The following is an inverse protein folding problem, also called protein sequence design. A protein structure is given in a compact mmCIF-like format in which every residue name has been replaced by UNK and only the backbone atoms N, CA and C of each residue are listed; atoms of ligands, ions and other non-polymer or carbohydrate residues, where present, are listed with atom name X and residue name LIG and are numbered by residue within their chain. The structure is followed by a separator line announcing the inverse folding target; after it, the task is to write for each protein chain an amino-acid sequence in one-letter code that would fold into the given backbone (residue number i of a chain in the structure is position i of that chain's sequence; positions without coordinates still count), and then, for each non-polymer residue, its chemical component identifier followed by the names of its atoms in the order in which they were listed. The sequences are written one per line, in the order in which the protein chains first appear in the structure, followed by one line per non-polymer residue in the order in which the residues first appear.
data_IF_341872864175
#
_entry.id   IF_341872864175
#
_cell.length_a   1.000
_cell.length_b   1.000
_cell.length_c   1.000
_cell.angle_alpha   90.00
_cell.angle_beta   90.00
_cell.angle_gamma   90.00
#
_symmetry.space_group_name_H-M   'P 1'
#
loop_
_entity.id
_entity.type
_entity.pdbx_description
1 polymer ?
#
# COMPACT_ATOMS: atom_id res chain seq x y z
N UNK A 1 35.04 9.25 8.36
CA UNK A 1 35.29 10.56 9.63
C UNK A 1 33.86 10.35 11.02
N UNK A 2 32.63 10.68 10.31
CA UNK A 2 31.32 10.91 11.38
C UNK A 2 31.27 9.48 11.99
N UNK A 3 31.45 8.29 11.63
CA UNK A 3 31.00 6.97 12.63
C UNK A 3 32.24 7.25 13.51
N UNK A 4 32.94 7.71 12.91
CA UNK A 4 34.47 7.79 14.63
C UNK A 4 33.98 8.62 15.57
N UNK A 5 33.27 10.20 14.63
CA UNK A 5 33.21 11.47 15.53
C UNK A 5 31.82 10.72 16.68
N UNK A 6 31.01 9.94 15.72
CA UNK A 6 30.04 10.11 16.72
C UNK A 6 30.25 9.26 18.17
N UNK A 7 31.21 8.16 17.74
CA UNK A 7 32.20 6.70 19.04
C UNK A 7 32.44 7.94 19.72
N UNK A 8 33.79 8.87 19.04
CA UNK A 8 34.00 9.83 20.44
C UNK A 8 33.20 10.36 21.75
N UNK A 9 31.92 10.95 20.57
CA UNK A 9 30.81 11.72 21.51
C UNK A 9 30.23 11.19 22.56
N UNK A 10 29.61 9.80 22.17
CA UNK A 10 28.86 9.07 23.07
C UNK A 10 30.21 8.10 23.89
N UNK A 11 31.63 7.68 23.73
CA UNK A 11 32.61 7.54 24.49
C UNK A 11 32.85 8.44 25.77
N UNK A 12 32.82 9.76 25.15
CA UNK A 12 33.38 11.48 26.24
C UNK A 12 32.26 11.63 26.60
N UNK A 13 30.68 11.11 26.67
CA UNK A 13 29.94 11.24 28.03
C UNK A 13 29.83 10.31 28.44
N UNK A 14 29.69 9.12 28.36
CA UNK A 14 29.39 8.47 29.81
C UNK A 14 31.07 7.53 30.60
N UNK A 15 32.09 8.44 30.09
CA UNK A 15 32.87 7.99 31.09
C UNK A 15 33.32 8.86 31.77
N UNK A 16 32.76 9.88 32.42
CA UNK A 16 33.03 10.74 33.39
C UNK A 16 32.99 10.15 35.16
N UNK A 17 32.49 9.24 35.43
CA UNK A 17 32.49 8.16 36.32
C UNK A 17 31.10 7.38 36.42
N UNK A 18 30.30 7.35 35.44
CA UNK A 18 29.78 6.26 35.43
C UNK A 18 29.92 4.99 34.60
N UNK A 19 29.12 3.96 35.24
CA UNK A 19 29.36 2.54 34.05
C UNK A 19 28.42 2.55 32.70
N UNK A 20 28.73 2.03 31.77
CA UNK A 20 28.02 2.06 30.55
C UNK A 20 26.43 1.95 30.54
N UNK A 21 26.18 0.74 31.59
CA UNK A 21 24.70 0.68 31.91
C UNK A 21 23.82 1.36 32.44
N UNK A 22 24.26 2.12 33.64
CA UNK A 22 23.43 3.69 34.38
C UNK A 22 23.63 4.42 32.57
N UNK A 23 24.45 4.55 31.95
CA UNK A 23 24.70 5.95 31.23
C UNK A 23 23.66 5.74 30.33
N UNK A 24 23.03 4.54 30.20
CA UNK A 24 22.45 3.46 28.85
C UNK A 24 20.79 3.72 29.58
N UNK A 25 20.61 3.25 30.56
CA UNK A 25 19.44 3.76 31.71
C UNK A 25 19.10 5.29 32.01
N UNK A 26 19.58 5.95 31.81
CA UNK A 26 19.34 7.56 31.60
C UNK A 26 19.04 7.90 30.43
N UNK A 27 19.82 7.38 29.13
CA UNK A 27 19.20 7.80 27.64
C UNK A 27 17.68 7.24 27.48
N UNK A 28 17.72 5.59 28.27
CA UNK A 28 16.53 5.45 28.16
C UNK A 28 15.36 5.89 28.60
N UNK A 29 15.96 6.59 29.62
CA UNK A 29 14.30 7.30 30.70
C UNK A 29 14.14 8.82 29.61
N UNK A 30 15.11 9.37 29.62
CA UNK A 30 15.08 10.66 28.60
C UNK A 30 14.39 10.09 27.22
N UNK A 31 14.49 9.14 26.68
CA UNK A 31 14.07 8.87 25.34
C UNK A 31 12.17 8.60 26.30
N UNK A 32 12.00 7.82 27.22
CA UNK A 32 10.56 7.90 27.43
C UNK A 32 10.22 8.92 27.88
N UNK A 33 10.52 10.17 28.44
CA UNK A 33 9.85 10.95 29.03
C UNK A 33 9.40 12.11 27.61
N UNK A 34 10.80 12.08 26.36
CA UNK A 34 10.09 12.35 25.47
C UNK A 34 8.65 11.43 24.59
N UNK A 35 8.88 10.39 24.63
CA UNK A 35 8.09 9.37 23.98
C UNK A 35 6.86 10.18 24.85
N UNK A 36 6.68 10.33 25.97
CA UNK A 36 5.86 10.32 26.86
C UNK A 36 4.40 11.90 26.28
N UNK A 37 6.17 13.04 26.11
CA UNK A 37 5.65 14.17 25.91
C UNK A 37 4.98 14.20 24.48
N UNK A 38 5.66 13.71 23.87
CA UNK A 38 4.96 13.33 22.34
C UNK A 38 3.09 13.13 22.14
N UNK A 39 3.18 11.76 23.26
CA UNK A 39 2.08 11.23 23.19
C UNK A 39 0.90 12.44 23.47
N UNK A 40 1.33 12.90 24.83
CA UNK A 40 0.35 13.79 25.14
C UNK A 40 0.02 14.70 24.07
N UNK A 41 0.94 15.41 23.52
CA UNK A 41 0.55 16.30 22.46
C UNK A 41 -0.29 15.66 21.36
N UNK A 42 0.14 14.87 20.99
CA UNK A 42 -0.87 13.86 19.65
C UNK A 42 -2.10 13.45 20.23
N UNK A 43 -2.50 13.14 21.46
CA UNK A 43 -3.28 12.70 22.05
C UNK A 43 -3.92 14.21 22.32
N UNK A 44 -3.77 15.19 23.02
CA UNK A 44 -4.37 16.49 22.75
C UNK A 44 -4.94 17.29 21.07
N UNK A 45 -3.92 17.07 20.49
CA UNK A 45 -4.45 17.23 18.82
C UNK A 45 -5.59 16.13 18.07
N UNK A 46 -5.49 14.76 18.44
CA UNK A 46 -6.52 13.78 18.34
C UNK A 46 -7.91 14.67 18.97
N UNK A 47 -7.81 14.51 20.42
CA UNK A 47 -9.10 15.07 20.74
C UNK A 47 -9.43 16.36 20.20
N UNK A 48 -9.23 17.46 18.98
CA UNK A 48 -9.57 18.24 18.37
C UNK A 48 -10.22 17.85 17.10
N UNK A 49 -10.20 16.93 16.87
CA UNK A 49 -10.46 15.98 15.64
C UNK A 49 -9.56 16.09 14.35
N UNK A 50 -8.22 16.22 14.83
CA UNK A 50 -7.22 15.88 13.64
C UNK A 50 -6.71 14.60 13.19
N UNK A 51 -6.95 14.21 12.18
CA UNK A 51 -6.62 12.69 11.94
C UNK A 51 -5.30 12.28 12.06
N UNK A 52 -4.77 13.19 11.39
CA UNK A 52 -2.73 12.97 11.99
C UNK A 52 -2.52 12.89 13.23
N UNK A 53 -2.93 14.02 14.32
CA UNK A 53 -2.72 13.11 15.89
C UNK A 53 -3.68 11.99 16.40
N UNK A 54 -4.65 11.64 16.01
CA UNK A 54 -5.44 10.39 16.46
C UNK A 54 -4.07 9.15 15.36
N UNK A 55 -4.06 9.18 14.07
CA UNK A 55 -3.04 8.33 13.14
C UNK A 55 -1.93 7.94 14.10
N UNK A 56 -1.25 8.95 15.18
CA UNK A 56 0.02 9.03 15.60
C UNK A 56 -0.10 8.57 16.96
N UNK A 57 -1.28 9.15 17.64
CA UNK A 57 -1.94 8.52 19.24
C UNK A 57 -1.88 6.48 18.44
N UNK A 58 -2.51 6.63 17.74
CA UNK A 58 -2.64 4.71 17.72
C UNK A 58 -1.45 4.01 17.24
N UNK A 59 -0.71 4.87 16.56
CA UNK A 59 0.70 4.14 15.97
C UNK A 59 1.50 4.40 17.50
N UNK A 60 1.37 5.06 18.36
CA UNK A 60 2.22 4.77 19.38
C UNK A 60 1.49 4.30 20.80
N UNK A 61 0.35 4.03 20.82
CA UNK A 61 -0.44 3.26 21.62
C UNK A 61 0.44 1.45 21.05
N UNK A 62 -0.09 1.27 19.70
CA UNK A 62 0.25 0.09 19.10
C UNK A 62 2.04 -0.88 19.59
N UNK A 63 3.19 0.41 19.25
CA UNK A 63 4.25 0.74 19.82
C UNK A 63 4.94 0.29 20.94
N UNK A 64 3.69 0.82 21.78
CA UNK A 64 3.86 1.16 23.23
C UNK A 64 5.42 2.40 23.45
N UNK A 65 5.25 3.01 22.23
CA UNK A 65 6.06 4.67 22.75
C UNK A 65 5.35 5.79 23.83
N UNK A 66 5.94 5.78 25.00
CA UNK A 66 5.19 6.82 25.53
C UNK A 66 3.85 6.67 26.29
N UNK A 67 3.61 5.89 26.17
CA UNK A 67 1.91 5.02 26.48
C UNK A 67 2.57 3.44 26.67
N UNK A 68 1.44 3.35 27.79
CA UNK A 68 1.86 1.32 27.71
C UNK A 68 1.18 1.11 26.84
N UNK A 69 1.94 -0.56 26.00
CA UNK A 69 1.41 -0.83 24.78
C UNK A 69 0.15 -1.52 24.75
N UNK A 70 -0.67 -1.22 23.95
CA UNK A 70 -1.58 -1.96 23.61
C UNK A 70 -2.03 -1.55 22.10
N UNK A 71 -2.16 -3.22 21.46
CA UNK A 71 -2.00 -3.22 20.14
C UNK A 71 -3.51 -3.30 19.70
N UNK A 72 -4.03 -4.10 20.64
CA UNK A 72 -5.84 -4.24 20.11
C UNK A 72 -6.55 -2.74 20.59
N UNK A 73 -6.35 -1.63 21.35
CA UNK A 73 -6.59 -0.33 21.17
C UNK A 73 -6.19 0.39 20.08
N UNK A 74 -4.65 -0.11 19.82
CA UNK A 74 -4.32 1.09 17.92
C UNK A 74 -5.13 0.63 17.38
N UNK A 75 -5.24 -1.16 16.93
CA UNK A 75 -5.85 -1.54 15.88
C UNK A 75 -7.15 -1.18 15.51
N UNK A 76 -8.17 -1.22 16.72
CA UNK A 76 -9.25 -0.35 16.89
C UNK A 76 -9.50 0.78 16.31
N UNK A 77 -8.51 2.34 16.85
CA UNK A 77 -8.12 3.50 16.59
C UNK A 77 -8.24 3.55 14.84
N UNK A 78 -7.12 2.67 14.60
CA UNK A 78 -6.67 2.62 12.88
C UNK A 78 -7.92 1.81 12.46
N UNK A 79 -8.75 1.11 12.68
CA UNK A 79 -9.73 0.51 11.69
C UNK A 79 -11.14 1.51 11.89
N UNK A 80 -11.43 2.47 12.96
CA UNK A 80 -12.27 2.98 12.97
C UNK A 80 -11.72 4.59 12.08
N UNK A 81 -10.77 5.29 11.78
CA UNK A 81 -10.01 5.68 11.22
C UNK A 81 -9.99 5.87 9.56
N UNK A 82 -9.94 4.09 9.61
CA UNK A 82 -9.73 3.62 8.07
C UNK A 82 -11.03 3.95 7.47
N UNK A 83 -12.32 3.75 8.20
CA UNK A 83 -13.60 3.74 7.99
C UNK A 83 -14.26 5.26 7.71
N UNK A 84 -13.48 5.91 8.17
CA UNK A 84 -13.62 7.13 8.04
C UNK A 84 -12.97 8.06 6.94
N UNK A 85 -11.85 7.37 6.92
CA UNK A 85 -10.17 8.24 6.16
C UNK A 85 -9.60 7.26 5.44
N UNK A 86 -9.96 7.11 4.17
CA UNK A 86 -9.24 5.99 3.53
C UNK A 86 -7.46 5.92 3.27
N UNK A 87 -6.87 7.30 3.94
CA UNK A 87 -5.54 7.52 4.36
C UNK A 87 -4.83 6.87 5.96
N UNK A 88 -5.68 6.48 6.32
CA UNK A 88 -5.93 6.39 7.76
C UNK A 88 -5.54 4.44 7.40
N UNK A 89 -6.11 3.84 6.43
CA UNK A 89 -6.28 2.51 6.06
C UNK A 89 -4.99 2.00 5.85
N UNK A 90 -3.70 2.18 5.19
CA UNK A 90 -2.35 2.26 5.45
C UNK A 90 -1.78 1.94 6.47
N UNK A 91 -2.12 2.81 7.17
CA UNK A 91 -1.19 2.15 8.65
C UNK A 91 -1.88 0.94 9.11
N UNK A 92 -3.33 1.34 9.45
CA UNK A 92 -4.21 -0.17 9.53
C UNK A 92 -3.86 -1.33 8.91
N UNK A 93 -3.67 -1.32 7.69
CA UNK A 93 -3.36 -2.33 6.91
C UNK A 93 -1.39 -3.28 7.29
N UNK A 94 -0.57 -2.33 7.82
CA UNK A 94 0.55 -2.69 8.35
C UNK A 94 0.69 -3.41 9.35
N UNK A 95 -0.17 -2.75 10.41
CA UNK A 95 -0.71 -3.86 11.74
C UNK A 95 -0.70 -4.62 11.39
N UNK A 96 -1.80 -5.24 10.77
CA UNK A 96 -2.24 -6.50 9.99
C UNK A 96 -1.65 -7.48 9.69
N UNK A 97 -0.50 -7.16 8.79
CA UNK A 97 0.97 -7.93 8.38
C UNK A 97 1.50 -8.93 9.34
N UNK A 98 1.48 -7.79 10.39
CA UNK A 98 1.99 -8.44 11.71
C UNK A 98 1.71 -9.03 12.56
N UNK A 99 0.35 -9.45 12.43
CA UNK A 99 -0.65 -10.33 13.52
C UNK A 99 -2.03 -10.46 12.68
N UNK A 100 -1.40 -11.71 11.80
CA UNK A 100 -2.18 -12.31 10.94
C UNK A 100 -3.81 -13.18 11.55
N UNK A 101 -3.67 -13.38 12.64
CA UNK A 101 -4.64 -14.59 13.39
C UNK A 101 -5.49 -14.05 14.24
N UNK A 102 -5.57 -12.75 14.55
CA UNK A 102 -6.24 -12.09 15.43
C UNK A 102 -7.95 -12.08 15.37
N UNK A 103 -8.58 -13.12 15.64
CA UNK A 103 -10.81 -12.82 15.47
C UNK A 103 -10.61 -11.59 15.16
N UNK A 104 -11.01 -10.84 16.51
CA UNK A 104 -11.68 -9.43 16.30
C UNK A 104 -11.25 -8.36 15.26
N UNK A 105 -9.76 -9.00 14.96
CA UNK A 105 -9.31 -8.13 13.52
C UNK A 105 -10.00 -8.33 12.49
N UNK A 106 -10.15 -9.82 12.37
CA UNK A 106 -10.68 -9.99 10.92
C UNK A 106 -12.24 -9.83 11.08
N UNK A 107 -13.08 -10.04 11.83
CA UNK A 107 -14.35 -9.39 12.26
C UNK A 107 -14.81 -8.08 11.58
N UNK A 108 -13.55 -7.40 11.88
CA UNK A 108 -13.60 -5.57 11.81
C UNK A 108 -13.23 -5.61 9.91
N UNK A 109 -12.12 -6.39 9.45
CA UNK A 109 -12.31 -6.45 8.48
C UNK A 109 -13.53 -7.11 7.54
N UNK A 110 -14.23 -8.08 7.92
CA UNK A 110 -15.45 -8.23 7.23
C UNK A 110 -16.51 -7.40 7.06
N UNK A 111 -16.30 -6.44 8.10
CA UNK A 111 -17.05 -5.05 8.20
C UNK A 111 -17.13 -4.05 7.27
N UNK A 112 -15.78 -4.14 7.11
CA UNK A 112 -15.01 -3.39 6.22
C UNK A 112 -15.27 -3.40 4.68
N UNK A 113 -14.62 -4.99 4.27
CA UNK A 113 -14.97 -5.13 3.37
C UNK A 113 -16.72 -5.41 2.61
N UNK A 114 -17.53 -5.52 4.10
CA UNK A 114 -19.25 -5.36 3.59
C UNK A 114 -19.35 -3.78 3.35
N UNK A 115 -19.10 -2.85 3.71
CA UNK A 115 -18.84 -1.45 3.22
C UNK A 115 -18.21 -1.48 1.73
N UNK A 116 -17.93 -2.02 1.08
CA UNK A 116 -16.98 -2.03 0.36
C UNK A 116 -15.66 -1.44 -0.08
N UNK A 117 -14.88 -1.58 1.27
CA UNK A 117 -13.20 -1.26 1.23
C UNK A 117 -12.66 -2.44 0.28
N UNK A 118 -12.34 -2.00 -0.48
CA UNK A 118 -11.78 -2.94 -1.52
C UNK A 118 -10.21 -3.69 -1.03
N UNK A 119 -9.50 -2.72 -0.46
CA UNK A 119 -8.52 -3.54 0.48
C UNK A 119 -8.80 -4.86 1.61
N UNK A 120 -9.92 -3.79 2.24
CA UNK A 120 -10.22 -5.25 3.10
C UNK A 120 -10.90 -6.42 2.98
N UNK A 121 -11.41 -6.19 1.18
CA UNK A 121 -11.87 -7.49 0.68
C UNK A 121 -10.60 -8.25 0.07
N UNK A 122 -9.57 -7.41 -0.69
CA UNK A 122 -8.30 -8.12 -0.88
C UNK A 122 -7.88 -8.44 0.59
N UNK A 123 -7.62 -8.21 1.53
CA UNK A 123 -6.86 -8.77 3.03
C UNK A 123 -7.81 -10.47 3.41
N UNK A 124 -8.91 -10.13 3.58
CA UNK A 124 -9.77 -10.88 3.46
C UNK A 124 -9.43 -12.56 2.09
N UNK A 125 -9.56 -12.19 1.23
CA UNK A 125 -8.90 -13.09 0.05
C UNK A 125 -6.98 -14.08 0.40
N UNK A 126 -6.77 -12.79 1.07
CA UNK A 126 -5.13 -13.51 1.32
C UNK A 126 -5.33 -14.25 2.56
N UNK A 127 -6.37 -13.90 3.60
CA UNK A 127 -6.25 -14.40 4.86
C UNK A 127 -6.77 -15.67 4.96
N UNK A 128 -8.07 -15.89 4.19
CA UNK A 128 -8.85 -17.14 3.53
C UNK A 128 -8.73 -17.66 2.32
N UNK A 129 -7.73 -17.19 1.61
CA UNK A 129 -7.26 -17.86 0.43
C UNK A 129 -8.64 -17.96 -0.67
N UNK A 130 -9.54 -17.13 -0.43
CA UNK A 130 -10.89 -17.35 -0.81
C UNK A 130 -10.94 -15.83 -2.03
N UNK A 131 -11.61 -16.06 -3.12
CA UNK A 131 -11.61 -16.25 -4.60
C UNK A 131 -13.06 -15.06 -4.67
N UNK A 132 -13.69 -15.14 -3.64
CA UNK A 132 -15.14 -14.20 -4.03
C UNK A 132 -14.46 -13.29 -3.20
N UNK A 133 -13.89 -12.74 -2.24
CA UNK A 133 -13.01 -11.90 -1.46
C UNK A 133 -12.59 -10.87 -2.68
N UNK A 134 -11.48 -11.43 -3.67
CA UNK A 134 -10.96 -11.44 -4.46
C UNK A 134 -11.46 -10.79 -5.30
N UNK A 135 -12.61 -11.25 -5.64
CA UNK A 135 -13.72 -11.10 -6.86
C UNK A 135 -14.33 -9.44 -6.37
N UNK A 136 -14.57 -9.53 -5.24
CA UNK A 136 -15.44 -8.18 -4.72
C UNK A 136 -14.53 -7.10 -4.05
N UNK A 137 -12.97 -7.09 -4.17
CA UNK A 137 -11.82 -6.11 -3.99
C UNK A 137 -11.83 -5.60 -5.42
N UNK A 138 -11.90 -6.84 -6.89
CA UNK A 138 -11.53 -6.51 -8.14
C UNK A 138 -13.05 -5.79 -8.55
N UNK A 139 -14.12 -6.06 -8.16
CA UNK A 139 -15.34 -5.09 -8.44
C UNK A 139 -15.14 -3.70 -8.11
N UNK A 140 -14.22 -3.65 -7.34
CA UNK A 140 -14.23 -2.17 -6.44
C UNK A 140 -13.08 -1.53 -6.84
N UNK A 141 -12.62 -2.23 -8.00
CA UNK A 141 -11.61 -1.43 -8.42
C UNK A 141 -9.93 -1.49 -8.13
N UNK A 142 -10.08 -2.37 -7.49
CA UNK A 142 -8.57 -3.00 -6.55
C UNK A 142 -7.70 -3.70 -7.60
N UNK A 143 -6.98 -3.07 -8.23
CA UNK A 143 -6.27 -3.89 -9.57
C UNK A 143 -5.52 -5.26 -9.32
N UNK A 144 -4.49 -4.73 -7.83
CA UNK A 144 -3.91 -5.88 -7.42
C UNK A 144 -4.80 -7.24 -7.32
N UNK A 145 -5.74 -6.99 -6.71
CA UNK A 145 -6.82 -8.17 -6.45
C UNK A 145 -7.24 -8.81 -7.71
N UNK A 146 -7.36 -8.40 -8.57
CA UNK A 146 -7.90 -9.07 -10.30
C UNK A 146 -6.50 -9.88 -10.45
N UNK A 147 -5.31 -9.33 -9.94
CA UNK A 147 -4.01 -10.13 -10.39
C UNK A 147 -4.47 -11.68 -9.34
N UNK A 148 -5.43 -11.67 -8.42
CA UNK A 148 -5.07 -13.37 -7.52
C UNK A 148 -5.88 -14.15 -8.20
N UNK A 149 -7.04 -13.69 -8.83
CA UNK A 149 -7.83 -14.20 -9.39
C UNK A 149 -7.76 -15.32 -10.62
N UNK A 150 -8.03 -16.32 -10.87
CA UNK A 150 -7.80 -17.47 -11.43
C UNK A 150 -8.86 -18.06 -12.27
N UNK A 151 -9.98 -17.42 -11.73
CA UNK A 151 -11.39 -17.89 -12.97
C UNK A 151 -11.39 -16.65 -14.08
N UNK A 152 -10.98 -17.67 -15.03
CA UNK A 152 -10.78 -16.73 -16.81
C UNK A 152 -12.10 -16.23 -17.18
N UNK A 153 -13.17 -17.11 -16.96
CA UNK A 153 -14.54 -16.61 -17.08
C UNK A 153 -14.99 -15.26 -16.74
N UNK A 154 -14.37 -15.32 -15.24
CA UNK A 154 -14.48 -13.83 -14.52
C UNK A 154 -14.32 -12.81 -15.09
N UNK A 155 -12.39 -12.92 -15.55
CA UNK A 155 -11.45 -12.21 -15.85
C UNK A 155 -12.19 -11.32 -17.52
N UNK A 156 -12.73 -12.50 -18.17
CA UNK A 156 -13.27 -12.00 -19.45
C UNK A 156 -14.39 -11.16 -19.25
N UNK A 157 -15.23 -11.52 -18.63
CA UNK A 157 -16.52 -10.51 -18.22
C UNK A 157 -15.86 -9.42 -17.84
N UNK A 158 -14.66 -9.06 -16.95
CA UNK A 158 -14.62 -8.18 -16.89
C UNK A 158 -13.79 -7.23 -17.28
N UNK A 159 -12.91 -7.62 -18.34
CA UNK A 159 -11.97 -7.33 -19.46
C UNK A 159 -13.22 -6.20 -19.95
N UNK A 160 -14.37 -7.22 -20.83
CA UNK A 160 -15.18 -6.47 -21.33
C UNK A 160 -16.25 -5.41 -20.78
N UNK A 161 -15.68 -5.00 -19.52
CA UNK A 161 -16.62 -4.27 -18.55
C UNK A 161 -15.57 -3.06 -18.36
N UNK A 162 -14.82 -2.71 -19.07
CA UNK A 162 -13.40 -2.25 -19.10
C UNK A 162 -12.56 -2.08 -17.89
N UNK A 163 -12.57 -3.59 -17.43
CA UNK A 163 -10.63 -3.41 -16.43
C UNK A 163 -9.65 -3.70 -17.18
N UNK A 164 -8.70 -3.38 -17.37
CA UNK A 164 -7.74 -3.07 -17.71
C UNK A 164 -6.53 -4.07 -17.75
N UNK A 165 -6.19 -4.44 -16.15
CA UNK A 165 -5.41 -5.49 -16.04
C UNK A 165 -6.16 -6.78 -16.07
N UNK A 166 -7.31 -6.81 -16.04
CA UNK A 166 -8.02 -7.80 -16.45
C UNK A 166 -7.77 -8.45 -17.95
N UNK A 167 -7.58 -7.37 -18.84
CA UNK A 167 -7.37 -8.02 -20.89
C UNK A 167 -5.90 -8.41 -20.54
N UNK A 168 -4.97 -7.72 -19.94
CA UNK A 168 -3.84 -8.35 -20.30
C UNK A 168 -4.10 -9.43 -19.96
N UNK A 169 -4.17 -10.03 -18.53
CA UNK A 169 -3.95 -11.17 -18.22
C UNK A 169 -4.88 -12.44 -18.51
N UNK A 170 -6.00 -12.10 -19.32
CA UNK A 170 -6.45 -12.57 -20.20
C UNK A 170 -5.65 -12.94 -21.70
N UNK A 171 -5.20 -11.86 -22.02
CA UNK A 171 -4.08 -12.26 -23.29
C UNK A 171 -2.88 -13.09 -22.82
N UNK A 172 -3.15 -12.78 -21.47
CA UNK A 172 -1.89 -13.88 -20.61
C UNK A 172 -2.32 -15.46 -20.83
N UNK A 173 -3.10 -15.61 -20.35
CA UNK A 173 -3.48 -16.90 -20.63
C UNK A 173 -4.12 -17.68 -21.94
N UNK A 174 -4.18 -16.79 -23.35
CA UNK A 174 -4.21 -16.95 -24.09
C UNK A 174 -2.83 -17.76 -24.82
N UNK A 175 -1.99 -16.83 -24.29
CA UNK A 175 -0.84 -16.79 -24.98
C UNK A 175 0.18 -18.42 -24.57
N UNK A 176 -0.75 -18.78 -23.14
CA UNK A 176 -0.13 -19.94 -22.70
C UNK A 176 -0.42 -21.01 -22.92
N UNK A 177 -1.86 -20.96 -23.83
CA UNK A 177 -2.76 -22.01 -24.77
C UNK A 177 -2.22 -21.67 -26.01
N UNK A 178 -1.25 -21.23 -26.48
CA UNK A 178 -0.60 -21.15 -28.17
C UNK A 178 -1.74 -20.30 -28.64
N UNK A 179 -2.66 -19.77 -28.10
CA UNK A 179 -3.90 -19.16 -29.02
C UNK A 179 -3.49 -17.56 -28.99
N UNK A 180 -2.64 -17.44 -29.83
CA UNK A 180 -1.80 -16.18 -30.44
C UNK A 180 -2.87 -15.04 -30.88
N UNK A 181 -3.93 -15.36 -31.24
CA UNK A 181 -4.77 -14.76 -31.95
C UNK A 181 -6.35 -14.33 -30.77
N UNK A 182 -6.31 -15.27 -29.94
CA UNK A 182 -7.11 -14.34 -29.07
C UNK A 182 -6.19 -14.05 -28.15
N UNK A 183 -5.04 -14.23 -27.61
CA UNK A 183 -3.95 -13.26 -27.09
C UNK A 183 -3.90 -11.85 -27.60
N UNK A 184 -3.60 -11.56 -28.91
CA UNK A 184 -3.40 -10.53 -29.50
C UNK A 184 -5.01 -9.64 -29.67
N UNK A 185 -5.96 -10.15 -29.67
CA UNK A 185 -7.52 -9.31 -29.57
C UNK A 185 -7.68 -8.87 -28.02
N UNK A 186 -7.20 -9.39 -26.77
CA UNK A 186 -7.08 -8.90 -25.19
C UNK A 186 -5.91 -7.82 -25.31
N UNK A 187 -5.04 -8.12 -25.63
CA UNK A 187 -3.81 -7.13 -25.32
C UNK A 187 -4.48 -6.20 -26.19
N UNK A 188 -4.69 -6.23 -27.15
CA UNK A 188 -4.94 -4.79 -28.15
C UNK A 188 -6.23 -4.20 -27.33
N UNK A 189 -6.95 -4.84 -26.51
CA UNK A 189 -8.22 -4.29 -25.79
C UNK A 189 -7.20 -3.40 -24.48
N UNK A 190 -6.30 -4.10 -24.11
CA UNK A 190 -5.72 -2.97 -22.94
C UNK A 190 -5.08 -2.26 -23.32
N UNK A 191 -4.21 -2.24 -24.52
CA UNK A 191 -3.47 -1.55 -25.17
C UNK A 191 -4.23 -0.15 -25.48
N UNK A 192 -5.51 -0.25 -26.38
CA UNK A 192 -6.37 0.87 -26.34
C UNK A 192 -7.05 1.78 -25.40
N UNK A 193 -7.18 1.16 -24.27
CA UNK A 193 -7.69 1.72 -22.78
C UNK A 193 -6.43 2.34 -22.57
N UNK A 194 -4.95 1.68 -21.96
CA UNK A 194 -3.98 2.86 -21.69
C UNK A 194 -3.90 3.85 -22.36
N UNK A 195 -4.39 3.35 -24.12
CA UNK A 195 -3.81 4.76 -24.55
C UNK A 195 -4.92 5.91 -24.91
N UNK A 196 -5.83 5.50 -24.57
CA UNK A 196 -7.08 6.42 -23.91
C UNK A 196 -6.73 6.92 -22.37
N UNK A 197 -6.74 6.37 -20.88
CA UNK A 197 -6.46 7.14 -19.93
C UNK A 197 -4.69 7.60 -19.98
N UNK A 198 -3.78 7.22 -20.95
CA UNK A 198 -2.43 8.31 -20.20
C UNK A 198 -2.79 9.27 -20.01
N UNK A 199 -3.61 10.29 -20.54
CA UNK A 199 -3.56 11.63 -20.66
C UNK A 199 -4.32 11.91 -18.94
N UNK A 200 -4.76 11.48 -18.04
CA UNK A 200 -5.38 11.93 -17.18
C UNK A 200 -4.82 10.67 -16.08
N UNK A 201 -4.51 9.44 -16.32
CA UNK A 201 -3.67 8.62 -15.54
C UNK A 201 -2.36 8.33 -15.83
N UNK A 202 -1.25 8.80 -14.85
CA UNK A 202 0.12 8.49 -14.68
C UNK A 202 0.31 7.14 -15.33
N UNK A 203 -0.11 6.10 -14.52
CA UNK A 203 0.11 4.61 -14.27
C UNK A 203 -0.28 4.02 -15.96
N UNK A 204 -1.14 4.73 -16.64
CA UNK A 204 -1.61 3.95 -18.17
C UNK A 204 -0.63 4.60 -18.86
N UNK A 205 -0.05 5.58 -18.83
CA UNK A 205 1.16 5.73 -19.32
C UNK A 205 2.58 4.94 -19.05
N UNK A 206 2.81 4.79 -18.44
CA UNK A 206 3.56 3.71 -18.08
C UNK A 206 3.54 2.60 -18.69
N UNK A 207 2.14 1.69 -18.47
CA UNK A 207 1.67 0.40 -18.73
C UNK A 207 1.75 0.93 -20.72
N UNK A 208 1.57 1.77 -21.17
CA UNK A 208 1.35 2.09 -22.53
C UNK A 208 3.01 2.08 -23.32
N UNK A 209 3.85 2.31 -22.85
CA UNK A 209 5.12 1.94 -22.97
C UNK A 209 5.52 0.83 -22.95
N UNK A 210 4.97 -0.18 -21.79
CA UNK A 210 5.86 -1.16 -22.18
C UNK A 210 4.95 -2.33 -23.47
N UNK A 211 4.00 -2.34 -23.31
CA UNK A 211 2.85 -2.23 -24.70
C UNK A 211 3.75 -1.98 -25.85
N UNK A 212 4.26 -0.89 -26.03
CA UNK A 212 5.16 -0.54 -27.07
C UNK A 212 6.47 -1.27 -27.33
N UNK A 213 7.13 -1.48 -25.63
CA UNK A 213 8.01 -1.96 -25.90
C UNK A 213 8.76 -3.52 -26.08
N UNK A 214 7.08 -4.14 -25.94
CA UNK A 214 6.96 -5.41 -25.98
C UNK A 214 6.35 -6.13 -27.20
N UNK A 215 5.46 -5.11 -27.63
CA UNK A 215 4.65 -5.67 -28.98
C UNK A 215 3.68 -6.54 -28.90
N UNK A 216 2.66 -6.50 -27.54
CA UNK A 216 1.45 -7.31 -27.47
C UNK A 216 0.30 -6.16 -27.58
N UNK A 217 -0.03 -6.69 -29.02
CA UNK A 217 -1.47 -6.13 -29.26
C UNK A 217 -1.14 -4.67 -29.95
N UNK A 218 0.02 -4.30 -30.07
CA UNK A 218 0.41 -3.39 -31.06
C UNK A 218 1.79 -3.79 -31.48
N UNK A 219 2.30 -3.05 -32.82
CA UNK A 219 3.74 -3.01 -33.26
C UNK A 219 4.28 -2.60 -32.02
N UNK A 220 5.34 -3.13 -32.19
CA UNK A 220 6.87 -2.74 -31.34
C UNK A 220 7.55 -1.41 -31.97
N UNK A 221 7.66 -0.63 -30.70
CA UNK A 221 8.10 0.65 -31.46
C UNK A 221 8.56 1.53 -29.75
N UNK A 222 10.11 1.33 -29.71
CA UNK A 222 10.66 1.62 -28.78
C UNK A 222 10.99 3.15 -29.18
N UNK A 223 10.85 3.60 -29.85
CA UNK A 223 10.48 5.05 -30.45
C UNK A 223 9.33 5.68 -29.28
N UNK A 224 8.25 4.94 -29.37
CA UNK A 224 7.04 5.57 -28.96
C UNK A 224 6.78 5.13 -27.19
N UNK A 225 7.92 3.77 -27.25
CA UNK A 225 7.83 3.17 -25.98
C UNK A 225 8.50 4.48 -24.69
N UNK A 226 9.54 4.84 -25.55
CA UNK A 226 10.28 6.41 -24.72
C UNK A 226 9.80 7.49 -24.59
N UNK A 227 9.19 7.73 -25.37
CA UNK A 227 8.30 8.90 -25.47
C UNK A 227 7.11 9.03 -23.91
N UNK A 228 6.58 7.74 -24.30
CA UNK A 228 5.40 7.44 -23.03
C UNK A 228 6.57 7.37 -21.76
N UNK A 229 7.19 6.33 -21.72
CA UNK A 229 8.01 6.64 -20.35
C UNK A 229 8.13 7.71 -20.23
N UNK A 230 9.32 8.80 -20.99
CA UNK A 230 9.20 10.32 -20.49
C UNK A 230 8.29 10.88 -20.01
N UNK A 231 7.31 11.09 -20.73
CA UNK A 231 5.82 11.40 -20.16
C UNK A 231 5.09 11.21 -18.76
N UNK A 232 5.33 9.90 -18.36
CA UNK A 232 5.19 9.35 -17.43
C UNK A 232 6.32 10.05 -15.98
N UNK A 233 7.56 10.09 -16.45
CA UNK A 233 8.61 10.47 -15.36
C UNK A 233 8.20 12.19 -15.24
N UNK A 234 8.47 12.85 -16.39
CA UNK A 234 7.65 14.68 -15.91
C UNK A 234 6.61 14.62 -15.45
N UNK A 235 5.76 13.95 -15.58
CA UNK A 235 3.95 13.65 -14.89
C UNK A 235 4.38 13.61 -13.38
N UNK A 236 4.96 12.23 -13.07
CA UNK A 236 5.94 12.43 -11.26
C UNK A 236 6.23 13.41 -11.07
N UNK A 237 7.60 14.12 -12.17
CA UNK A 237 8.25 15.12 -11.45
C UNK A 237 7.27 16.69 -11.11
N UNK A 238 6.81 16.75 -11.43
CA UNK A 238 5.85 17.40 -11.74
C UNK A 238 4.53 17.88 -10.50
N UNK A 239 4.39 16.57 -9.82
CA UNK A 239 3.40 16.42 -8.56
C UNK A 239 4.71 16.60 -7.66
N UNK A 240 5.86 16.48 -7.56
CA UNK A 240 6.52 16.62 -6.24
C UNK A 240 6.77 18.07 -6.46
N UNK A 241 6.43 18.87 -7.11
CA UNK A 241 7.21 20.46 -7.18
C UNK A 241 5.64 20.97 -6.89
N UNK A 242 4.83 20.53 -6.27
CA UNK A 242 3.69 21.22 -5.72
C UNK A 242 3.52 20.60 -4.65
#
# INVERSE_FOLDING_TARGET
MKFFLVFIIVFNYCFSNENLYDCGLKHLNEAEIKYKKAYDLADDICKSGDLMGCLLVATMTGNGKGVIKDKEKSFEMLADLCLNHNYACSNYYSVLYQDKKDEKIVSNLKILCDKNDSMACHTLGKIYSDMDYFKKACDLNFDESCGEITDIKYLIKKCNLSNHWTCEKVGDFFLEKNNTSKSELYYEKAFLFFKKECESDLFACKELSNFYKDGKGVEKDIKKSKFYLEKYINNILNIKEK
#
